data_IF_157608448527
#
_entry.id   IF_157608448527
#
_cell.length_a   1.000
_cell.length_b   1.000
_cell.length_c   1.000
_cell.angle_alpha   90.00
_cell.angle_beta   90.00
_cell.angle_gamma   90.00
#
_symmetry.space_group_name_H-M   'P 1'
#
loop_
_entity.id
_entity.type
_entity.pdbx_description
1 polymer ?
#
# COMPACT_ATOMS: atom_id res chain seq x y z
N UNK A 1 -11.73 15.95 8.31
CA UNK A 1 -11.36 15.82 7.19
C UNK A 1 -11.68 14.58 6.44
N UNK A 2 -11.47 14.28 4.91
CA UNK A 2 -11.54 13.02 4.70
C UNK A 2 -10.87 12.50 4.60
N UNK A 3 -11.23 11.16 4.00
CA UNK A 3 -9.99 10.09 3.81
C UNK A 3 -9.80 9.18 2.57
N UNK A 4 -9.12 10.65 1.86
CA UNK A 4 -8.92 10.10 0.55
C UNK A 4 -8.13 8.34 0.27
N UNK A 5 -8.13 8.03 -0.59
CA UNK A 5 -7.20 6.78 -1.00
C UNK A 5 -5.74 7.72 -1.57
N UNK A 6 -4.67 7.22 -1.19
CA UNK A 6 -3.41 8.22 -1.69
C UNK A 6 -2.44 6.98 -2.24
N UNK A 7 -2.92 5.75 -2.23
CA UNK A 7 -1.90 5.27 -3.12
C UNK A 7 -2.25 3.91 -3.05
N UNK A 8 -1.77 3.21 -4.04
CA UNK A 8 -2.47 2.10 -4.34
C UNK A 8 -1.06 1.06 -4.48
N UNK A 9 -1.12 -0.07 -4.08
CA UNK A 9 0.17 -1.06 -4.19
C UNK A 9 0.14 -1.81 -4.60
N UNK A 10 1.00 -3.20 -5.69
CA UNK A 10 1.15 -4.18 -6.07
C UNK A 10 1.86 -4.73 -5.24
N UNK A 11 1.45 -6.19 -4.48
CA UNK A 11 2.01 -6.95 -4.09
C UNK A 11 2.80 -8.41 -4.18
N UNK A 12 3.31 -8.52 -5.33
CA UNK A 12 3.67 -9.38 -6.69
C UNK A 12 4.40 -10.23 -6.16
N UNK A 13 4.15 -12.07 -6.81
CA UNK A 13 4.93 -13.15 -6.30
C UNK A 13 6.05 -13.21 -7.43
N UNK A 14 6.27 -12.05 -8.38
CA UNK A 14 6.91 -11.79 -9.95
C UNK A 14 7.09 -10.44 -10.05
N UNK A 15 7.60 -9.73 -9.61
CA UNK A 15 8.22 -8.14 -9.62
C UNK A 15 8.71 -7.82 -11.35
N UNK A 16 9.72 -8.52 -11.43
CA UNK A 16 9.98 -8.46 -13.37
C UNK A 16 8.77 -8.78 -13.91
N UNK A 17 7.76 -9.36 -13.65
CA UNK A 17 6.83 -9.83 -15.15
C UNK A 17 5.70 -8.64 -14.56
N UNK A 18 5.47 -8.75 -13.51
CA UNK A 18 4.22 -7.44 -12.85
C UNK A 18 5.00 -6.25 -13.89
N UNK A 19 5.97 -5.99 -13.78
CA UNK A 19 6.91 -4.52 -14.44
C UNK A 19 6.42 -4.57 -15.87
N UNK A 20 7.14 -5.39 -15.99
CA UNK A 20 6.47 -5.22 -17.91
C UNK A 20 5.57 -5.87 -18.58
N UNK A 21 4.49 -6.21 -17.96
CA UNK A 21 3.22 -6.43 -17.87
C UNK A 21 2.87 -5.04 -17.87
N UNK A 22 2.58 -4.18 -16.88
CA UNK A 22 1.82 -2.92 -16.76
C UNK A 22 2.67 -1.82 -17.54
N UNK A 23 4.00 -1.89 -17.82
CA UNK A 23 4.54 -1.18 -18.33
C UNK A 23 4.22 -1.00 -20.10
N UNK A 24 3.59 -1.78 -20.58
CA UNK A 24 3.57 -2.27 -21.78
C UNK A 24 1.91 -2.24 -21.66
N UNK A 25 0.77 -2.27 -20.71
CA UNK A 25 -0.44 -2.23 -20.68
C UNK A 25 -1.09 -0.72 -20.96
N UNK A 26 0.17 -0.22 -19.79
CA UNK A 26 -0.42 1.81 -19.29
C UNK A 26 0.64 2.50 -20.37
N UNK A 27 0.54 3.53 -20.22
CA UNK A 27 1.24 4.74 -20.04
C UNK A 27 1.40 4.95 -18.88
N UNK A 28 2.50 4.20 -17.88
CA UNK A 28 2.39 4.53 -16.96
C UNK A 28 4.28 4.58 -16.58
N UNK A 29 4.82 5.60 -15.89
CA UNK A 29 6.00 5.53 -15.84
C UNK A 29 6.32 4.56 -14.36
N UNK A 30 7.23 3.65 -14.55
CA UNK A 30 7.71 2.98 -13.34
C UNK A 30 9.02 3.14 -13.13
N UNK A 31 9.53 3.57 -11.79
CA UNK A 31 10.80 3.97 -11.18
C UNK A 31 11.48 3.54 -9.98
N UNK A 32 12.53 2.09 -9.73
CA UNK A 32 13.29 1.66 -9.08
C UNK A 32 13.45 2.38 -8.18
N UNK A 33 13.08 2.36 -6.91
CA UNK A 33 14.04 3.06 -5.89
C UNK A 33 14.88 2.18 -5.06
N UNK A 34 16.07 2.62 -5.54
CA UNK A 34 17.36 2.47 -5.12
C UNK A 34 17.22 1.67 -4.14
N UNK A 35 17.69 0.43 -3.73
CA UNK A 35 18.17 -0.41 -2.51
C UNK A 35 17.33 -1.04 -1.67
N UNK A 36 15.77 -0.53 -2.13
CA UNK A 36 14.31 -0.94 -1.14
C UNK A 36 13.90 -2.07 -1.71
N UNK A 37 13.91 -2.24 -2.91
CA UNK A 37 12.81 -3.20 -3.52
C UNK A 37 11.63 -3.04 -3.93
N UNK A 38 11.30 -1.71 -4.16
CA UNK A 38 10.37 -0.94 -4.53
C UNK A 38 10.32 -0.35 -5.53
N UNK A 39 8.88 -0.45 -6.55
CA UNK A 39 9.14 0.35 -7.75
C UNK A 39 7.75 1.18 -7.14
N UNK A 40 8.11 2.73 -7.45
CA UNK A 40 7.13 3.70 -7.42
C UNK A 40 6.39 3.67 -9.08
N UNK A 41 4.64 3.72 -9.41
CA UNK A 41 3.79 3.74 -10.35
C UNK A 41 3.47 5.35 -10.39
N UNK A 42 3.88 6.04 -11.23
CA UNK A 42 3.27 7.55 -11.59
C UNK A 42 2.42 7.06 -12.90
N UNK A 43 1.39 7.64 -12.39
CA UNK A 43 0.01 7.50 -13.64
C UNK A 43 -0.17 8.47 -14.35
N UNK A 44 0.69 9.88 -13.70
CA UNK A 44 0.14 11.01 -14.96
C UNK A 44 -0.70 12.05 -13.72
N UNK A 45 -2.20 11.92 -13.74
CA UNK A 45 -2.84 12.48 -12.68
C UNK A 45 -3.43 11.33 -11.79
N UNK A 46 -4.10 11.57 -10.49
CA UNK A 46 -4.54 11.15 -9.88
C UNK A 46 -3.60 10.04 -9.17
N UNK A 47 -4.37 9.59 -8.17
CA UNK A 47 -3.78 8.36 -7.01
C UNK A 47 -2.80 7.25 -7.95
N UNK A 48 -1.76 7.66 -7.59
CA UNK A 48 -0.11 6.85 -8.12
C UNK A 48 -0.37 5.08 -7.09
N UNK A 49 1.12 4.92 -6.99
CA UNK A 49 1.00 4.04 -6.26
C UNK A 49 2.52 3.16 -6.23
N UNK A 50 2.65 1.88 -6.50
CA UNK A 50 3.92 1.39 -6.16
C UNK A 50 4.18 -0.35 -6.90
N UNK A 51 4.90 -1.12 -6.34
CA UNK A 51 4.80 -2.22 -6.54
C UNK A 51 5.91 -2.43 -5.86
N UNK A 52 5.69 -4.16 -5.28
CA UNK A 52 7.12 -4.21 -4.35
C UNK A 52 6.85 -6.50 -4.52
N UNK A 53 7.55 -7.50 -4.31
CA UNK A 53 7.73 -8.56 -4.16
C UNK A 53 6.85 -8.88 -2.90
N UNK A 54 5.53 -9.43 -2.53
CA UNK A 54 4.68 -9.62 -1.60
C UNK A 54 5.59 -10.24 -0.53
N UNK A 55 5.22 -9.50 0.31
CA UNK A 55 6.15 -9.76 2.28
C UNK A 55 6.04 -11.56 2.49
N UNK A 56 4.79 -11.74 2.07
CA UNK A 56 4.24 -13.01 2.75
C UNK A 56 4.72 -14.27 1.74
N UNK A 57 5.41 -15.34 2.29
CA UNK A 57 5.95 -16.24 1.16
C UNK A 57 4.35 -16.59 0.65
N UNK A 58 4.67 -17.47 0.23
CA UNK A 58 3.28 -18.15 -0.89
C UNK A 58 1.72 -17.15 -1.02
N UNK A 59 2.03 -15.91 -0.27
CA UNK A 59 0.60 -15.69 -0.74
C UNK A 59 0.57 -15.02 -2.38
N UNK A 60 -0.70 -15.01 -2.85
CA UNK A 60 -1.12 -14.89 -4.06
C UNK A 60 -0.86 -13.51 -4.24
N UNK A 61 -0.34 -13.04 -5.80
CA UNK A 61 -0.35 -11.08 -5.70
C UNK A 61 -1.75 -10.78 -5.35
N UNK A 62 -1.74 -9.25 -5.38
CA UNK A 62 -2.85 -8.48 -4.83
C UNK A 62 -2.63 -7.14 -5.27
N UNK A 63 -3.56 -6.57 -5.48
CA UNK A 63 -3.57 -4.70 -5.20
C UNK A 63 -3.91 -4.68 -3.47
N UNK A 64 -3.69 -3.19 -3.20
CA UNK A 64 -3.59 -3.11 -1.53
C UNK A 64 -3.66 -1.20 -1.93
N UNK A 65 -4.96 -1.32 -1.64
CA UNK A 65 -5.31 0.57 -1.00
C UNK A 65 -4.87 0.67 -0.37
N UNK A 66 -4.50 2.10 0.10
CA UNK A 66 -3.65 3.11 1.45
C UNK A 66 -4.73 4.29 1.28
N UNK A 67 -5.76 4.43 2.62
CA UNK A 67 -6.40 5.51 2.79
C UNK A 67 -6.01 6.49 3.98
N UNK A 68 -5.76 7.48 4.02
CA UNK A 68 -4.98 8.12 4.71
C UNK A 68 -5.87 8.94 6.03
N UNK A 69 -5.16 8.81 7.03
CA UNK A 69 -5.74 9.18 8.09
C UNK A 69 -4.83 10.47 8.71
N UNK A 70 -5.35 10.87 9.61
CA UNK A 70 -4.57 12.07 10.72
C UNK A 70 -4.04 11.32 11.62
N UNK A 71 -3.85 10.15 12.10
CA UNK A 71 -3.89 9.37 13.51
C UNK A 71 -3.55 8.11 12.99
N UNK A 72 -2.36 7.32 12.61
CA UNK A 72 -2.72 6.10 12.05
C UNK A 72 -2.95 4.98 13.68
N UNK A 73 -2.16 5.48 14.28
CA UNK A 73 -2.13 4.66 16.09
C UNK A 73 -3.72 4.64 16.00
N UNK A 74 -4.16 5.65 16.22
CA UNK A 74 -5.70 5.49 16.83
C UNK A 74 -6.85 5.45 15.69
N UNK A 75 -6.46 5.34 14.61
CA UNK A 75 -7.67 4.60 13.58
C UNK A 75 -7.37 3.02 13.50
N UNK A 76 -6.04 3.08 13.76
CA UNK A 76 -5.72 1.43 13.75
C UNK A 76 -6.71 0.73 15.19
N UNK A 77 -6.91 1.24 16.06
CA UNK A 77 -7.15 0.89 17.43
C UNK A 77 -8.96 1.18 17.29
N UNK A 78 -9.74 2.16 16.47
CA UNK A 78 -10.77 2.38 15.75
C UNK A 78 -11.31 0.98 15.00
N UNK A 79 -10.41 0.86 14.42
CA UNK A 79 -10.85 -0.03 13.32
C UNK A 79 -10.82 -1.83 14.06
N UNK A 80 -9.97 -1.66 15.38
CA UNK A 80 -9.87 -3.52 15.56
C UNK A 80 -11.56 -3.09 16.81
N UNK A 81 -11.47 -1.93 17.17
CA UNK A 81 -12.80 -2.03 18.07
C UNK A 81 -14.15 -2.15 17.07
N UNK A 82 -13.84 -1.84 15.80
CA UNK A 82 -15.05 -1.98 14.94
C UNK A 82 -15.24 -3.27 14.22
N UNK A 83 -14.28 -4.55 14.37
CA UNK A 83 -14.18 -6.25 13.86
C UNK A 83 -13.26 -6.14 13.20
N UNK A 84 -12.19 -5.53 12.66
CA UNK A 84 -11.13 -5.28 12.12
C UNK A 84 -10.41 -6.23 12.12
N UNK A 85 -9.33 -7.54 11.68
CA UNK A 85 -8.28 -8.20 12.35
C UNK A 85 -6.95 -7.15 12.01
N UNK A 86 -5.92 -6.75 12.73
CA UNK A 86 -4.85 -6.09 11.83
C UNK A 86 -3.85 -7.10 11.94
N UNK A 87 -3.32 -6.69 10.92
CA UNK A 87 -2.49 -7.56 9.90
C UNK A 87 -0.67 -7.06 10.19
N UNK A 88 -0.98 -5.53 10.42
CA UNK A 88 0.51 -4.73 10.61
C UNK A 88 -0.06 -3.94 11.22
N UNK A 89 0.39 -3.75 12.52
CA UNK A 89 0.32 -2.42 13.36
C UNK A 89 1.41 -1.29 13.07
N UNK A 90 0.46 -0.24 13.31
CA UNK A 90 1.57 0.87 12.91
C UNK A 90 2.88 0.82 12.93
N UNK A 91 3.02 1.08 11.79
CA UNK A 91 4.57 0.91 11.39
C UNK A 91 5.24 2.30 10.68
N UNK A 92 6.36 2.66 11.36
CA UNK A 92 7.37 4.16 10.50
C UNK A 92 8.40 3.57 9.33
N UNK A 93 7.83 4.67 8.13
CA UNK A 93 8.73 4.65 7.28
C UNK A 93 9.54 6.00 7.54
N UNK A 94 10.47 5.41 7.58
CA UNK A 94 11.74 6.58 7.87
C UNK A 94 11.25 7.55 6.45
N UNK A 95 11.39 8.75 6.72
CA UNK A 95 11.30 10.11 5.45
C UNK A 95 9.92 9.94 4.70
N UNK A 96 8.87 8.82 5.60
CA UNK A 96 8.10 8.88 4.22
C UNK A 96 6.45 8.95 5.07
N UNK A 97 6.55 8.05 6.10
CA UNK A 97 5.39 8.30 7.11
C UNK A 97 5.11 6.95 7.86
N UNK A 98 3.40 6.81 8.28
CA UNK A 98 3.11 5.64 8.85
C UNK A 98 2.15 4.94 8.70
N UNK A 99 2.24 3.52 8.83
CA UNK A 99 1.21 2.57 7.86
C UNK A 99 0.34 1.86 8.81
N UNK A 100 -0.43 1.30 8.66
CA UNK A 100 -0.90 0.49 9.02
C UNK A 100 -1.85 -0.82 8.03
N UNK A 101 -1.92 -2.20 8.30
CA UNK A 101 -3.07 -3.16 7.64
C UNK A 101 -3.55 -3.71 8.03
N UNK A 102 -4.94 -4.08 7.43
CA UNK A 102 -6.02 -4.82 8.33
C UNK A 102 -6.71 -5.42 6.97
N UNK A 103 -7.27 -6.93 7.64
CA UNK A 103 -8.48 -6.85 6.97
C UNK A 103 -10.18 -6.26 7.67
N UNK A 104 -10.76 -6.35 6.99
CA UNK A 104 -12.16 -5.68 7.64
C UNK A 104 -12.91 -7.00 8.25
N UNK A 105 -14.15 -6.89 8.38
CA UNK A 105 -15.34 -7.93 8.89
C UNK A 105 -15.84 -8.45 7.93
N UNK A 106 -15.28 -8.34 6.50
CA UNK A 106 -15.67 -9.45 5.42
C UNK A 106 -14.40 -10.27 4.84
N UNK A 107 -13.07 -9.42 5.45
CA UNK A 107 -12.08 -10.38 4.91
C UNK A 107 -11.39 -9.44 3.96
N UNK A 108 -11.52 -8.06 3.55
CA UNK A 108 -11.28 -7.82 2.48
C UNK A 108 -9.65 -6.72 3.15
N UNK A 109 -8.81 -6.44 2.61
CA UNK A 109 -7.39 -6.34 3.12
C UNK A 109 -7.82 -3.96 2.54
N UNK A 110 -7.21 -3.89 3.73
CA UNK A 110 -7.27 -2.48 3.07
C UNK A 110 -5.73 -1.74 4.00
N UNK A 111 -5.43 -0.81 3.61
CA UNK A 111 -4.15 -0.23 4.52
C UNK A 111 -4.73 1.57 5.01
N UNK A 112 -3.96 1.88 6.16
CA UNK A 112 -4.02 3.27 6.43
C UNK A 112 -2.46 3.87 6.58
N UNK A 113 -2.50 5.11 5.98
CA UNK A 113 -1.12 5.86 5.93
C UNK A 113 -1.58 7.36 6.17
N UNK A 114 -0.23 7.78 7.07
CA UNK A 114 -0.18 9.48 7.11
C UNK A 114 1.19 9.64 6.63
N UNK A 115 1.78 10.59 5.98
CA UNK A 115 2.53 11.01 5.34
C UNK A 115 3.27 11.99 6.61
N UNK A 116 4.82 11.90 6.70
CA UNK A 116 5.62 12.62 7.14
C UNK A 116 5.44 14.47 6.68
N UNK A 117 5.45 15.34 7.53
CA UNK A 117 5.03 16.79 7.36
C UNK A 117 6.17 17.65 7.24
#
# INVERSE_FOLDING_TARGET
>A
MANPFVHVELNTTDLGKAKDFYGKLFDWTLEDVPNVGYTMIKVGEGTGGGMMTHPVPGAPSAWLAYVMVDDVPASTAKAKSLGATILKDTTEIPGVGWFSIFTDPTGAALALFKPKM
#
